data_IF_836234463380
#
_entry.id   IF_836234463380
#
_cell.length_a   1.000
_cell.length_b   1.000
_cell.length_c   1.000
_cell.angle_alpha   90.00
_cell.angle_beta   90.00
_cell.angle_gamma   90.00
#
_symmetry.space_group_name_H-M   'P 1'
#
loop_
_entity.id
_entity.type
_entity.pdbx_description
1 polymer ?
#
# COMPACT_ATOMS: atom_id res chain seq x y z
N UNK A 1 42.29 -19.60 3.13
CA UNK A 1 41.38 -19.90 3.10
C UNK A 1 40.01 -18.98 3.32
N UNK A 2 40.06 -18.50 2.09
CA UNK A 2 38.68 -17.40 1.81
C UNK A 2 37.43 -18.37 1.67
N UNK A 3 36.46 -18.30 2.45
CA UNK A 3 35.36 -18.72 2.86
C UNK A 3 34.22 -18.58 1.29
N UNK A 4 34.36 -19.05 0.72
CA UNK A 4 33.04 -19.16 -0.05
C UNK A 4 31.73 -18.82 0.65
N UNK A 5 31.29 -18.30 0.60
CA UNK A 5 30.34 -17.57 0.93
C UNK A 5 29.33 -17.12 -0.29
N UNK A 6 28.15 -18.09 -0.21
CA UNK A 6 27.49 -17.76 -1.78
C UNK A 6 26.81 -15.98 -1.45
N UNK A 7 26.92 -15.51 -2.84
CA UNK A 7 26.55 -14.22 -2.74
C UNK A 7 24.78 -14.59 -2.60
N UNK A 8 24.32 -13.60 -2.03
CA UNK A 8 22.67 -13.48 -1.73
C UNK A 8 22.68 -12.26 -3.03
N UNK A 9 22.20 -12.80 -4.40
CA UNK A 9 21.39 -11.49 -4.97
C UNK A 9 19.82 -10.72 -4.33
N UNK A 10 19.74 -9.93 -3.53
CA UNK A 10 19.14 -9.35 -3.08
C UNK A 10 17.55 -9.19 -4.22
N UNK A 11 18.41 -8.38 -5.50
CA UNK A 11 17.16 -8.20 -6.31
C UNK A 11 16.47 -9.52 -6.76
N UNK A 12 17.29 -11.02 -6.83
CA UNK A 12 16.78 -12.35 -7.56
C UNK A 12 15.48 -12.35 -6.15
N UNK A 13 16.28 -12.48 -4.72
CA UNK A 13 15.32 -12.74 -3.65
C UNK A 13 14.06 -12.07 -3.78
N UNK A 14 14.29 -10.55 -3.43
CA UNK A 14 12.98 -10.05 -3.61
C UNK A 14 12.24 -10.17 -4.70
N UNK A 15 12.49 -10.49 -6.03
CA UNK A 15 11.73 -11.24 -6.96
C UNK A 15 10.93 -11.69 -6.85
N UNK A 16 11.45 -13.18 -6.44
CA UNK A 16 10.94 -14.40 -5.96
C UNK A 16 10.01 -14.43 -4.93
N UNK A 17 10.27 -13.54 -3.75
CA UNK A 17 9.40 -13.36 -2.64
C UNK A 17 8.19 -12.63 -3.40
N UNK A 18 8.00 -11.19 -3.73
CA UNK A 18 6.95 -10.73 -4.23
C UNK A 18 6.19 -11.58 -5.42
N UNK A 19 6.86 -12.15 -6.25
CA UNK A 19 5.94 -13.13 -6.98
C UNK A 19 5.38 -14.38 -6.23
N UNK A 20 5.83 -14.67 -4.92
CA UNK A 20 5.31 -15.61 -3.90
C UNK A 20 3.85 -14.59 -3.80
N UNK A 21 4.24 -13.62 -2.79
CA UNK A 21 3.22 -13.26 -2.58
C UNK A 21 1.90 -13.09 -3.91
N UNK A 22 2.26 -12.46 -4.86
CA UNK A 22 1.40 -12.21 -5.85
C UNK A 22 0.53 -13.45 -6.09
N UNK A 23 1.03 -14.41 -5.92
CA UNK A 23 0.40 -15.92 -6.44
C UNK A 23 -0.67 -16.28 -5.42
N UNK A 24 -0.06 -15.91 -3.75
CA UNK A 24 -0.93 -16.23 -2.75
C UNK A 24 -2.24 -15.52 -2.77
N UNK A 25 -2.03 -14.32 -3.27
CA UNK A 25 -2.98 -13.23 -3.35
C UNK A 25 -4.02 -14.03 -4.43
N UNK A 26 -3.81 -14.71 -5.74
CA UNK A 26 -4.32 -14.75 -6.59
C UNK A 26 -5.10 -16.12 -6.43
N UNK A 27 -4.78 -16.76 -5.54
CA UNK A 27 -4.97 -18.53 -5.60
C UNK A 27 -5.96 -18.55 -4.49
N UNK A 28 -5.57 -17.90 -3.26
CA UNK A 28 -6.46 -17.58 -1.68
C UNK A 28 -7.85 -16.50 -2.63
N UNK A 29 -8.74 -16.84 -1.52
CA UNK A 29 -9.76 -16.35 -1.21
C UNK A 29 -9.70 -15.50 -0.10
N UNK A 30 -8.28 -15.46 1.08
CA UNK A 30 -8.40 -15.79 1.99
C UNK A 30 -7.47 -14.20 2.30
N UNK A 31 -7.51 -13.17 3.27
CA UNK A 31 -6.62 -12.55 3.24
C UNK A 31 -4.65 -12.69 3.48
N UNK A 32 -3.82 -11.73 3.16
CA UNK A 32 -2.17 -12.43 2.99
C UNK A 32 -1.94 -11.34 4.45
N UNK A 33 -1.23 -12.18 5.73
CA UNK A 33 -0.72 -11.39 6.31
C UNK A 33 0.84 -11.07 6.31
N UNK A 34 1.41 -10.16 5.73
CA UNK A 34 2.73 -9.76 5.72
C UNK A 34 3.50 -9.24 7.00
N UNK A 35 4.64 -9.59 7.65
CA UNK A 35 5.23 -9.20 8.43
C UNK A 35 6.77 -9.70 8.92
N UNK A 36 7.29 -8.65 9.14
CA UNK A 36 8.96 -9.07 9.68
C UNK A 36 8.91 -9.27 10.91
N UNK A 37 10.84 -9.52 11.98
CA UNK A 37 10.20 -9.58 13.10
C UNK A 37 9.71 -8.25 14.16
N UNK A 38 10.25 -7.14 13.16
CA UNK A 38 9.91 -5.55 14.21
C UNK A 38 9.18 -5.64 13.32
N UNK A 39 8.80 -5.71 11.98
CA UNK A 39 7.63 -4.57 11.33
C UNK A 39 8.11 -3.54 10.08
N UNK A 40 8.73 -2.80 10.94
CA UNK A 40 9.04 -1.39 10.59
C UNK A 40 9.84 -1.04 8.96
N UNK A 41 11.14 -2.28 8.32
CA UNK A 41 12.08 -2.77 7.76
C UNK A 41 11.39 -3.39 6.10
N UNK A 42 11.28 -4.28 6.21
CA UNK A 42 10.71 -5.89 5.02
C UNK A 42 9.59 -5.34 4.67
N UNK A 43 8.73 -5.43 5.55
CA UNK A 43 7.16 -5.29 5.73
C UNK A 43 6.73 -4.19 4.98
N UNK A 44 7.05 -2.68 5.42
CA UNK A 44 6.54 -1.68 4.22
C UNK A 44 7.14 -2.12 2.98
N UNK A 45 8.58 -2.30 2.88
CA UNK A 45 8.81 -2.85 1.36
C UNK A 45 7.95 -3.84 0.39
N UNK A 46 7.95 -5.10 1.25
CA UNK A 46 6.98 -5.57 0.08
C UNK A 46 5.11 -5.08 0.40
N UNK A 47 4.82 -4.52 1.27
CA UNK A 47 3.41 -3.79 1.04
C UNK A 47 3.17 -2.55 0.19
N UNK A 48 4.55 -2.15 0.38
CA UNK A 48 4.66 -1.09 -0.99
C UNK A 48 4.59 -1.71 -2.37
N UNK A 49 5.55 -2.90 -2.63
CA UNK A 49 5.67 -3.33 -3.59
C UNK A 49 4.44 -4.00 -4.33
N UNK A 50 3.92 -4.78 -3.40
CA UNK A 50 2.71 -5.15 -3.22
C UNK A 50 1.51 -4.27 -4.07
N UNK A 51 1.67 -3.37 -3.47
CA UNK A 51 0.48 -2.42 -3.68
C UNK A 51 0.60 -1.51 -5.12
N UNK A 52 1.99 -1.03 -4.99
CA UNK A 52 2.34 -0.67 -6.88
C UNK A 52 2.18 -1.72 -7.65
N UNK A 53 2.21 -2.67 -7.50
CA UNK A 53 2.02 -3.60 -8.99
C UNK A 53 0.71 -3.71 -9.12
N UNK A 54 -0.47 -4.03 -8.09
CA UNK A 54 -2.01 -4.02 -7.97
C UNK A 54 -2.25 -2.41 -8.44
N UNK A 55 -1.72 -1.53 -8.21
CA UNK A 55 -2.18 -0.36 -8.83
C UNK A 55 -1.50 -0.10 -10.24
N UNK A 56 -0.57 -0.67 -10.64
CA UNK A 56 -0.30 -0.46 -11.92
C UNK A 56 -1.33 -1.53 -12.86
N UNK A 57 -1.54 -2.56 -12.46
CA UNK A 57 -2.48 -2.92 -12.68
C UNK A 57 -3.91 -2.79 -12.77
N UNK A 58 -4.24 -1.40 -12.53
CA UNK A 58 -5.73 -0.88 -11.98
C UNK A 58 -6.56 -1.52 -10.70
N UNK A 59 -6.44 -2.85 -10.44
CA UNK A 59 -7.07 -3.61 -9.68
C UNK A 59 -7.31 -2.92 -7.99
N UNK A 60 -6.23 -2.00 -7.29
CA UNK A 60 -6.60 -0.50 -6.38
C UNK A 60 -6.52 0.31 -6.96
N UNK A 61 -6.72 1.18 -6.19
CA UNK A 61 -6.56 2.58 -5.90
C UNK A 61 -6.87 3.58 -6.93
N UNK A 62 -7.91 2.97 -8.15
CA UNK A 62 -8.01 3.41 -9.26
C UNK A 62 -7.88 4.89 -9.26
N UNK A 63 -8.48 5.51 -8.33
CA UNK A 63 -9.10 6.90 -8.35
C UNK A 63 -7.46 7.75 -7.97
N UNK A 64 -6.14 6.88 -7.63
CA UNK A 64 -4.93 7.72 -7.46
C UNK A 64 -3.93 7.60 -8.59
N UNK A 65 -3.72 9.26 -8.68
CA UNK A 65 -2.76 8.92 -10.02
C UNK A 65 -1.39 8.65 -9.07
N UNK A 66 -0.50 9.02 -10.50
CA UNK A 66 1.30 8.75 -9.93
C UNK A 66 1.40 9.33 -9.06
N UNK A 67 1.26 10.75 -8.64
CA UNK A 67 1.77 11.66 -7.57
C UNK A 67 1.44 10.49 -6.24
N UNK A 68 -0.05 10.78 -5.98
CA UNK A 68 -0.94 9.95 -5.33
C UNK A 68 -0.61 9.13 -4.30
N UNK A 69 -0.36 8.10 -5.52
CA UNK A 69 -0.27 6.68 -5.13
C UNK A 69 1.80 6.62 -4.41
N UNK A 70 2.43 7.50 -4.75
CA UNK A 70 3.65 7.78 -4.56
C UNK A 70 3.61 8.60 -2.83
N UNK A 71 2.84 9.17 -2.89
CA UNK A 71 2.81 10.33 -1.36
C UNK A 71 1.77 8.77 -0.45
N UNK A 72 1.21 8.00 -1.12
CA UNK A 72 0.24 7.95 -0.21
C UNK A 72 1.34 6.43 0.11
N UNK A 73 2.39 5.18 -0.58
CA UNK A 73 3.24 4.72 -0.21
C UNK A 73 4.03 5.45 0.94
N UNK A 74 4.70 6.49 0.61
CA UNK A 74 5.46 7.30 1.14
C UNK A 74 4.77 7.55 2.87
N UNK A 75 3.67 8.02 2.91
CA UNK A 75 3.49 8.25 3.83
C UNK A 75 2.52 7.16 4.60
N UNK A 76 1.56 6.60 4.11
CA UNK A 76 0.78 4.92 4.84
C UNK A 76 1.90 4.31 5.07
N UNK A 77 2.67 3.51 3.77
CA UNK A 77 3.36 2.55 4.09
C UNK A 77 4.59 2.77 4.45
N UNK A 78 5.50 3.75 4.98
CA UNK A 78 6.77 4.06 5.34
C UNK A 78 6.68 4.78 6.56
N UNK A 79 6.17 5.98 6.54
CA UNK A 79 6.36 7.07 7.52
C UNK A 79 5.18 6.54 8.45
N UNK A 80 4.09 6.12 8.70
CA UNK A 80 3.47 5.88 9.44
C UNK A 80 3.23 4.66 10.03
N UNK A 81 3.62 3.56 9.35
CA UNK A 81 4.30 2.48 9.93
C UNK A 81 5.59 2.66 10.84
N UNK A 82 6.30 3.58 11.06
CA UNK A 82 7.07 3.46 12.23
C UNK A 82 8.73 3.40 11.29
N UNK A 83 8.90 3.55 10.36
CA UNK A 83 10.20 3.24 9.31
C UNK A 83 11.09 4.14 9.93
N UNK A 84 12.33 3.76 10.59
CA UNK A 84 13.69 5.07 11.49
C UNK A 84 14.21 4.98 9.95
N UNK A 85 14.33 5.95 9.73
CA UNK A 85 14.78 6.35 8.27
C UNK A 85 16.23 6.98 8.65
N UNK A 86 16.28 7.49 9.40
CA UNK A 86 17.33 9.04 10.39
C UNK A 86 18.84 6.82 11.03
N UNK A 87 17.60 6.24 11.85
CA UNK A 87 18.64 5.11 11.91
C UNK A 87 19.18 4.27 10.62
N UNK A 88 18.57 4.10 9.76
CA UNK A 88 18.76 3.42 8.63
C UNK A 88 20.01 4.40 7.56
N UNK A 89 19.99 5.37 7.34
CA UNK A 89 20.65 5.98 6.50
C UNK A 89 22.07 6.37 7.50
N UNK A 90 21.88 6.68 8.66
CA UNK A 90 22.85 6.51 9.77
C UNK A 90 24.16 5.47 9.45
N UNK A 91 23.91 4.46 9.16
CA UNK A 91 24.17 2.78 8.98
C UNK A 91 24.80 2.33 7.41
N UNK A 92 23.89 3.71 6.57
CA UNK A 92 23.83 3.11 5.32
C UNK A 92 23.39 2.44 4.86
N UNK A 93 22.42 1.78 5.34
CA UNK A 93 21.43 1.04 4.59
C UNK A 93 19.96 1.39 4.05
N UNK A 94 20.16 1.68 2.59
CA UNK A 94 19.34 2.40 1.60
C UNK A 94 17.73 1.32 1.68
N UNK A 95 17.11 0.92 2.53
CA UNK A 95 15.86 0.00 2.29
C UNK A 95 14.94 1.23 1.76
N UNK A 96 14.65 1.79 2.08
CA UNK A 96 13.70 2.99 1.70
C UNK A 96 13.69 3.14 0.31
N UNK A 97 15.41 3.78 -0.09
CA UNK A 97 15.22 3.85 -1.55
C UNK A 97 15.40 2.73 -2.67
N UNK A 98 15.56 1.24 -1.63
CA UNK A 98 15.78 0.32 -2.67
C UNK A 98 14.52 -0.31 -3.36
N UNK A 99 13.09 0.11 -2.08
CA UNK A 99 11.75 -0.08 -2.77
C UNK A 99 11.65 0.90 -3.89
N UNK A 100 11.80 2.40 -3.91
CA UNK A 100 11.83 2.86 -5.34
C UNK A 100 12.82 2.15 -6.25
N UNK A 101 13.73 2.21 -6.42
CA UNK A 101 14.83 1.56 -7.05
C UNK A 101 14.38 0.24 -7.58
N UNK A 102 13.80 -1.09 -7.05
CA UNK A 102 13.28 -1.86 -7.33
C UNK A 102 12.49 -2.25 -8.26
N UNK A 103 11.84 -0.49 -8.36
CA UNK A 103 10.28 -0.94 -9.63
C UNK A 103 11.28 -1.33 -10.72
N UNK A 104 11.82 -0.81 -11.38
CA UNK A 104 12.38 -0.94 -12.51
C UNK A 104 12.74 -2.54 -12.62
N UNK A 105 12.92 -3.52 -11.73
CA UNK A 105 13.08 -4.75 -11.52
C UNK A 105 11.87 -5.74 -11.84
N UNK A 106 10.63 -5.19 -11.97
CA UNK A 106 9.25 -5.61 -11.99
C UNK A 106 8.27 -5.78 -12.98
N UNK A 107 8.75 -4.81 -13.79
CA UNK A 107 8.48 -4.35 -15.05
C UNK A 107 7.80 -5.64 -16.21
N UNK A 108 7.58 -6.61 -15.93
CA UNK A 108 7.73 -7.76 -16.61
C UNK A 108 6.33 -8.64 -16.23
N UNK A 109 5.72 -9.39 -17.20
CA UNK A 109 4.22 -9.21 -16.49
C UNK A 109 3.97 -10.15 -15.61
N UNK A 110 5.05 -11.33 -15.53
CA UNK A 110 5.10 -11.87 -14.14
C UNK A 110 5.12 -11.84 -12.89
N UNK A 111 4.88 -10.00 -12.49
CA UNK A 111 4.92 -9.25 -11.63
C UNK A 111 3.09 -8.60 -11.82
N UNK A 112 2.71 -9.18 -12.68
CA UNK A 112 1.08 -8.67 -12.94
C UNK A 112 0.18 -9.54 -12.34
N UNK A 113 -0.84 -9.03 -11.91
CA UNK A 113 -2.13 -9.80 -11.72
C UNK A 113 -3.21 -10.07 -13.04
N UNK A 114 -3.05 -9.93 -13.96
CA UNK A 114 -4.07 -9.49 -15.15
C UNK A 114 -2.87 -10.44 -16.35
N UNK A 115 -4.07 -11.83 -16.96
CA UNK A 115 -3.43 -12.13 -17.45
C UNK A 115 -3.47 -11.06 -18.93
N UNK A 116 -1.97 -11.78 -20.54
CA UNK A 116 -1.97 -10.96 -20.90
C UNK A 116 -2.90 -11.23 -22.01
N UNK A 117 -3.66 -11.99 -21.79
CA UNK A 117 -4.96 -11.97 -22.95
C UNK A 117 -5.68 -11.29 -22.92
N UNK A 118 -5.99 -10.65 -22.11
CA UNK A 118 -7.10 -9.19 -21.51
C UNK A 118 -6.41 -7.69 -21.97
N UNK A 119 -4.83 -8.21 -22.01
CA UNK A 119 -4.52 -6.83 -21.97
C UNK A 119 -4.27 -6.13 -23.51
N UNK A 120 -4.23 -7.27 -24.59
CA UNK A 120 -4.81 -6.98 -26.13
C UNK A 120 -5.66 -6.05 -26.71
N UNK A 121 -6.52 -5.53 -25.43
CA UNK A 121 -7.28 -4.85 -26.04
C UNK A 121 -7.52 -3.04 -25.75
N UNK A 122 -6.79 -2.23 -27.01
CA UNK A 122 -6.20 -1.15 -26.81
C UNK A 122 -6.87 0.16 -25.95
N UNK A 123 -8.26 -0.45 -25.67
CA UNK A 123 -9.00 0.34 -24.56
C UNK A 123 -8.45 0.46 -23.40
N UNK A 124 -7.70 -0.27 -22.53
CA UNK A 124 -7.08 -0.58 -21.48
C UNK A 124 -5.69 0.50 -20.94
N UNK A 125 -5.39 1.17 -21.98
CA UNK A 125 -4.04 1.69 -21.71
C UNK A 125 -4.52 2.85 -20.91
N UNK A 126 -3.09 3.14 -19.88
CA UNK A 126 -3.18 4.50 -19.15
C UNK A 126 -2.52 5.19 -20.05
N UNK A 127 -2.57 6.94 -20.23
CA UNK A 127 -3.63 7.39 -19.40
C UNK A 127 -4.94 7.62 -20.10
N UNK A 128 -6.88 7.08 -19.46
CA UNK A 128 -7.55 7.44 -20.13
C UNK A 128 -7.65 8.38 -20.54
N UNK A 129 -7.99 8.75 -22.13
CA UNK A 129 -8.20 9.70 -23.01
C UNK A 129 -9.51 10.32 -22.68
N UNK A 130 -9.50 10.88 -21.44
CA UNK A 130 -11.09 11.98 -21.79
C UNK A 130 -11.29 12.27 -22.90
N UNK A 131 -12.52 11.52 -23.54
CA UNK A 131 -13.07 12.02 -24.59
C UNK A 131 -14.23 13.30 -24.48
N UNK A 132 -13.56 14.46 -24.91
CA UNK A 132 -13.98 15.71 -24.70
C UNK A 132 -15.50 15.36 -25.86
N UNK A 133 -16.84 15.40 -25.32
CA UNK A 133 -17.85 15.30 -25.45
C UNK A 133 -18.41 16.60 -25.94
N UNK A 134 -18.34 16.68 -27.66
CA UNK A 134 -18.73 18.51 -27.50
C UNK A 134 -20.31 18.39 -27.35
N UNK A 135 -20.63 18.53 -26.15
CA UNK A 135 -22.12 19.28 -26.16
C UNK A 135 -22.43 20.26 -25.81
N UNK A 136 -23.26 20.58 -27.20
CA UNK A 136 -23.75 22.05 -27.32
C UNK A 136 -24.35 23.19 -26.23
N UNK A 137 -23.69 24.12 -26.33
CA UNK A 137 -24.40 25.23 -25.07
C UNK A 137 -25.72 25.47 -25.49
N UNK A 138 -26.99 25.80 -24.43
CA UNK A 138 -27.61 27.16 -24.53
C UNK A 138 -27.40 27.75 -23.30
N UNK A 139 -26.78 28.93 -23.21
CA UNK A 139 -27.44 29.61 -21.93
C UNK A 139 -28.56 30.55 -22.29
N UNK A 140 -29.57 30.20 -21.33
CA UNK A 140 -31.05 30.98 -21.20
C UNK A 140 -31.05 30.49 -19.51
N UNK A 141 -31.38 31.31 -18.89
CA UNK A 141 -32.20 31.81 -17.70
C UNK A 141 -31.23 32.43 -16.45
N UNK A 142 -30.84 33.58 -16.66
CA UNK A 142 -30.77 34.46 -15.68
C UNK A 142 -31.87 34.95 -14.94
N UNK A 143 -32.49 34.11 -14.31
CA UNK A 143 -33.67 34.47 -13.30
C UNK A 143 -33.13 35.41 -12.06
N UNK A 144 -33.81 36.73 -12.04
CA UNK A 144 -33.23 37.29 -10.36
C UNK A 144 -34.42 37.04 -9.70
N UNK A 145 -33.14 37.00 -8.49
CA UNK A 145 -34.26 36.67 -7.36
C UNK A 145 -33.05 37.64 -6.13
N UNK A 146 -34.03 38.19 -5.46
CA UNK A 146 -33.45 39.38 -4.37
C UNK A 146 -33.17 38.29 -3.13
N UNK A 147 -31.76 39.21 -2.13
CA UNK A 147 -31.22 38.64 -1.27
C UNK A 147 -32.60 39.78 0.04
N UNK A 148 -33.17 38.81 1.01
CA UNK A 148 -33.53 39.87 1.74
C UNK A 148 -34.06 38.97 3.29
N UNK A 149 -32.87 39.06 3.96
CA UNK A 149 -33.74 38.69 5.79
C UNK A 149 -33.37 37.55 6.51
N UNK A 150 -33.02 37.25 7.31
CA UNK A 150 -31.94 36.99 8.44
C UNK A 150 -32.07 35.44 9.66
N UNK A 151 -31.02 35.01 10.06
CA UNK A 151 -31.36 34.02 10.84
C UNK A 151 -32.43 33.70 11.93
N UNK A 152 -32.40 32.41 12.37
CA UNK A 152 -32.51 32.06 13.83
C UNK A 152 -31.75 30.64 14.16
N UNK A 153 -30.97 30.87 14.91
CA UNK A 153 -30.36 29.43 15.49
C UNK A 153 -31.33 28.78 16.53
N UNK A 154 -30.43 27.35 16.90
CA UNK A 154 -31.31 26.93 17.83
C UNK A 154 -30.34 25.22 17.94
N UNK A 155 -29.40 25.22 18.90
CA UNK A 155 -29.59 24.24 19.84
C UNK A 155 -29.03 22.62 19.20
N UNK A 156 -27.75 21.94 19.61
CA UNK A 156 -28.05 20.56 19.20
C UNK A 156 -29.14 20.11 21.00
N UNK A 157 -29.43 18.54 20.90
CA UNK A 157 -28.68 17.63 21.54
C UNK A 157 -28.23 16.06 21.39
N UNK A 158 -26.63 16.10 21.74
CA UNK A 158 -26.11 14.49 21.70
C UNK A 158 -27.19 13.40 23.02
N UNK A 159 -27.04 12.51 22.61
CA UNK A 159 -26.56 11.53 23.84
C UNK A 159 -26.21 10.26 22.99
N UNK A 160 -24.62 9.96 23.15
CA UNK A 160 -23.68 8.67 23.48
C UNK A 160 -24.14 7.24 23.50
N UNK A 161 -23.54 6.78 22.59
CA UNK A 161 -22.99 5.79 23.07
C UNK A 161 -22.06 5.19 22.38
N UNK A 162 -20.41 4.93 22.90
CA UNK A 162 -19.20 4.37 22.29
C UNK A 162 -18.85 4.09 23.56
N UNK A 163 -18.63 2.84 23.93
CA UNK A 163 -17.81 2.12 24.67
C UNK A 163 -16.30 2.69 24.82
N UNK A 164 -15.52 2.79 25.79
CA UNK A 164 -14.28 2.76 26.05
C UNK A 164 -12.84 1.78 25.79
N UNK A 165 -12.15 2.04 25.14
CA UNK A 165 -10.84 1.44 24.56
C UNK A 165 -10.41 1.14 25.79
N UNK A 166 -9.62 0.37 26.49
CA UNK A 166 -8.98 0.23 27.95
C UNK A 166 -7.55 0.35 27.74
N UNK A 167 -6.68 1.59 28.18
CA UNK A 167 -5.37 2.33 28.21
C UNK A 167 -4.23 1.06 29.27
N UNK A 168 -3.46 0.35 28.53
CA UNK A 168 -2.36 0.06 29.60
C UNK A 168 -1.65 0.84 30.88
N UNK A 169 -1.48 0.61 31.69
CA UNK A 169 -0.97 1.18 32.94
C UNK A 169 0.54 0.77 33.15
N UNK A 170 1.73 1.39 33.04
CA UNK A 170 2.96 0.84 33.33
C UNK A 170 3.68 0.16 34.52
N UNK A 171 3.72 -0.60 34.53
CA UNK A 171 4.34 -1.03 35.43
C UNK A 171 4.25 -3.34 35.85
N UNK A 172 4.28 -3.91 35.20
CA UNK A 172 4.57 -5.41 35.33
C UNK A 172 5.84 -5.90 34.23
N UNK A 173 6.85 -6.47 34.88
CA UNK A 173 8.19 -7.27 34.34
C UNK A 173 7.93 -8.46 33.57
N UNK A 174 7.19 -8.55 32.53
CA UNK A 174 7.31 -10.03 31.80
C UNK A 174 8.53 -10.29 31.80
N UNK A 175 8.84 -11.73 32.20
CA UNK A 175 9.57 -12.64 32.18
C UNK A 175 10.14 -13.26 30.69
N UNK A 176 11.38 -12.92 30.57
CA UNK A 176 11.58 -13.74 29.43
C UNK A 176 11.03 -15.41 28.93
N UNK A 177 10.52 -15.91 28.24
CA UNK A 177 10.72 -17.33 27.86
C UNK A 177 11.16 -17.50 26.75
N UNK A 178 12.22 -18.28 26.35
CA UNK A 178 12.92 -18.75 25.15
C UNK A 178 12.29 -20.19 25.09
N UNK A 179 12.05 -20.87 24.08
CA UNK A 179 11.93 -22.35 23.59
C UNK A 179 11.89 -22.01 22.33
N UNK A 180 12.30 -22.81 21.24
CA UNK A 180 12.89 -23.97 20.50
C UNK A 180 11.66 -24.30 19.74
N UNK A 181 11.57 -24.42 18.69
CA UNK A 181 11.19 -25.06 17.42
C UNK A 181 10.98 -26.32 17.26
N UNK A 182 9.59 -26.98 16.81
CA UNK A 182 9.66 -28.16 16.62
C UNK A 182 8.45 -28.21 14.94
N UNK A 183 8.86 -28.89 13.97
CA UNK A 183 8.04 -28.50 12.83
C UNK A 183 7.31 -30.59 13.24
N UNK A 184 5.88 -30.06 12.78
CA UNK A 184 5.07 -31.67 12.71
C UNK A 184 4.75 -31.62 11.90
N UNK A 185 4.97 -32.21 10.10
CA UNK A 185 4.81 -32.29 9.33
C UNK A 185 3.06 -33.73 9.11
N UNK A 186 2.01 -33.55 9.04
CA UNK A 186 0.78 -34.23 8.51
C UNK A 186 0.50 -34.67 7.48
N UNK A 187 0.38 -36.05 7.07
CA UNK A 187 0.08 -36.48 5.87
C UNK A 187 -1.22 -36.60 5.15
#
# INVERSE_FOLDING_TARGET
MSSLFQGWDLVKLTQNYLKLLLRYLQENSSGLLIHCISGWDRTPLFISLLRLSLWADGVVHQSLNPAQILYFTIAYDWMLFGHNLEDRLSKGEEIFFFCFYFLKHIVEDEFSVIPRNIACNPQLTWPPQVSLESGTSPLSGLGSFSISGPLPGSKSPHPSRTSPVAVPVPGRLRHRNESSSSMSAGR
#
